data_IF_113643420963
#
_entry.id   IF_113643420963
#
_cell.length_a   1.000
_cell.length_b   1.000
_cell.length_c   1.000
_cell.angle_alpha   90.00
_cell.angle_beta   90.00
_cell.angle_gamma   90.00
#
_symmetry.space_group_name_H-M   'P 1'
#
loop_
_entity.id
_entity.type
_entity.pdbx_description
1 polymer ?
#
# COMPACT_ATOMS: atom_id res chain seq x y z
N UNK A 1 28.29 -22.74 30.19
CA UNK A 1 27.01 -22.90 29.71
C UNK A 1 26.65 -22.52 28.22
N UNK A 2 27.11 -23.63 27.35
CA UNK A 2 26.91 -22.95 26.48
C UNK A 2 25.16 -23.78 25.77
N UNK A 3 24.32 -22.30 24.91
CA UNK A 3 23.11 -22.89 24.22
C UNK A 3 23.11 -24.24 23.11
N UNK A 4 22.85 -24.74 23.20
CA UNK A 4 22.84 -25.96 21.85
C UNK A 4 21.97 -25.05 20.80
N UNK A 5 22.11 -24.96 19.66
CA UNK A 5 21.56 -24.75 18.44
C UNK A 5 20.96 -25.77 17.91
N UNK A 6 19.71 -26.68 18.99
CA UNK A 6 19.09 -27.19 17.65
C UNK A 6 18.65 -26.56 16.89
N UNK A 7 18.53 -26.93 15.41
CA UNK A 7 17.90 -27.33 14.30
C UNK A 7 18.22 -27.28 12.68
N UNK A 8 19.62 -26.40 12.33
CA UNK A 8 19.73 -26.76 11.11
C UNK A 8 20.68 -28.10 10.83
N UNK A 9 21.41 -28.79 11.88
CA UNK A 9 22.19 -29.80 11.71
C UNK A 9 21.49 -31.16 11.45
N UNK A 10 20.19 -31.38 12.18
CA UNK A 10 19.15 -32.28 12.53
C UNK A 10 18.34 -32.69 11.54
N UNK A 11 18.03 -31.01 10.40
CA UNK A 11 17.33 -31.45 9.42
C UNK A 11 18.13 -31.90 8.14
N UNK A 12 19.35 -31.31 7.85
CA UNK A 12 20.27 -31.86 7.18
C UNK A 12 20.88 -33.12 7.28
N UNK A 13 21.27 -33.59 8.20
CA UNK A 13 21.61 -34.91 8.83
C UNK A 13 20.05 -36.00 8.05
N UNK A 14 19.03 -35.66 8.57
CA UNK A 14 17.24 -36.64 8.17
C UNK A 14 17.63 -36.58 6.11
N UNK A 15 17.98 -35.28 5.53
CA UNK A 15 18.04 -35.04 4.32
C UNK A 15 19.23 -36.18 3.96
N UNK A 16 20.21 -36.51 4.24
CA UNK A 16 21.02 -37.45 4.05
C UNK A 16 20.63 -38.84 3.73
N UNK A 17 20.10 -39.28 4.38
CA UNK A 17 19.12 -40.67 4.33
C UNK A 17 17.94 -40.78 3.53
N UNK A 18 17.14 -39.67 3.34
CA UNK A 18 16.50 -40.11 2.30
C UNK A 18 16.60 -39.88 1.40
N UNK A 19 15.68 -40.24 0.11
CA UNK A 19 16.03 -40.22 -1.76
C UNK A 19 15.95 -38.86 -1.45
N UNK A 20 16.69 -39.00 -3.16
CA UNK A 20 17.00 -37.89 -3.37
C UNK A 20 15.43 -36.71 -3.77
N UNK A 21 15.50 -35.75 -3.92
CA UNK A 21 14.72 -34.65 -4.02
C UNK A 21 14.19 -34.80 -5.12
N UNK A 22 12.93 -34.85 -5.85
CA UNK A 22 12.67 -35.03 -7.30
C UNK A 22 12.03 -34.03 -7.64
N UNK A 23 11.09 -34.26 -8.92
CA UNK A 23 9.80 -33.59 -9.21
C UNK A 23 8.78 -34.59 -8.95
N UNK A 24 8.90 -35.82 -8.67
CA UNK A 24 8.08 -36.91 -8.47
C UNK A 24 7.77 -36.69 -6.76
N UNK A 25 8.60 -36.38 -5.69
CA UNK A 25 7.98 -36.56 -4.35
C UNK A 25 7.43 -34.92 -3.79
N UNK A 26 7.53 -33.72 -4.68
CA UNK A 26 7.09 -32.42 -3.98
C UNK A 26 5.45 -32.43 -3.75
N UNK A 27 5.35 -32.03 -2.51
CA UNK A 27 4.06 -31.94 -2.68
C UNK A 27 3.55 -30.32 -1.71
N UNK A 28 2.40 -29.84 -1.77
CA UNK A 28 2.03 -29.01 -1.09
C UNK A 28 2.16 -29.08 -0.06
N UNK A 29 2.18 -27.23 0.61
CA UNK A 29 2.20 -27.48 2.38
C UNK A 29 0.65 -28.22 2.62
N UNK A 30 0.47 -28.56 3.98
CA UNK A 30 -0.85 -29.41 4.49
C UNK A 30 -1.60 -28.02 4.48
N UNK A 31 -2.96 -28.16 3.82
CA UNK A 31 -3.93 -27.26 4.35
C UNK A 31 -3.77 -26.12 3.00
N UNK A 32 -2.26 -25.79 2.45
CA UNK A 32 -2.65 -24.70 1.34
C UNK A 32 -3.82 -24.74 0.51
N UNK A 33 -4.17 -25.82 0.13
CA UNK A 33 -5.03 -26.49 -1.88
C UNK A 33 -6.22 -27.16 -0.81
N UNK A 34 -7.15 -26.32 -0.87
CA UNK A 34 -8.67 -26.90 -0.90
C UNK A 34 -8.75 -27.66 -1.56
N UNK A 35 -9.61 -28.92 -1.37
CA UNK A 35 -10.20 -29.82 -2.10
C UNK A 35 -11.64 -29.45 -2.99
N UNK A 36 -11.56 -29.60 -4.10
CA UNK A 36 -12.42 -29.09 -5.25
C UNK A 36 -13.50 -30.09 -4.58
N UNK A 37 -14.94 -29.49 -4.74
CA UNK A 37 -16.19 -29.32 -4.10
C UNK A 37 -16.67 -29.84 -5.74
N UNK A 38 -16.76 -31.42 -5.37
CA UNK A 38 -17.82 -31.37 -7.22
C UNK A 38 -19.51 -32.01 -6.57
N UNK A 39 -20.35 -32.14 -7.97
CA UNK A 39 -21.62 -32.30 -7.56
C UNK A 39 -21.98 -33.84 -8.10
N UNK A 40 -20.96 -34.93 -7.29
CA UNK A 40 -21.51 -35.99 -8.46
C UNK A 40 -21.73 -36.87 -6.80
N UNK A 41 -21.27 -36.75 -5.54
CA UNK A 41 -21.56 -37.88 -4.48
C UNK A 41 -23.30 -37.76 -3.98
N UNK A 42 -23.54 -38.57 -3.27
CA UNK A 42 -25.04 -38.69 -2.83
C UNK A 42 -24.88 -37.83 -1.63
N UNK A 43 -24.14 -36.90 -0.80
CA UNK A 43 -24.08 -35.84 -0.35
C UNK A 43 -24.13 -34.25 -1.12
N UNK A 44 -23.91 -34.44 -2.25
CA UNK A 44 -23.99 -33.35 -3.05
C UNK A 44 -24.21 -32.98 -4.74
N UNK A 45 -24.81 -34.28 -4.91
CA UNK A 45 -25.42 -34.55 -6.66
C UNK A 45 -26.96 -34.55 -6.35
N UNK A 46 -27.97 -34.77 -5.96
CA UNK A 46 -29.37 -34.76 -6.07
C UNK A 46 -29.57 -33.18 -6.43
N UNK A 47 -29.63 -32.33 -5.59
CA UNK A 47 -29.95 -30.66 -6.11
C UNK A 47 -28.45 -29.79 -6.20
N UNK A 48 -27.74 -30.31 -6.28
CA UNK A 48 -25.75 -29.54 -6.35
C UNK A 48 -26.18 -28.31 -5.41
N UNK A 49 -26.90 -28.83 -4.30
CA UNK A 49 -26.76 -27.06 -3.31
C UNK A 49 -28.23 -26.10 -4.10
N UNK A 50 -28.67 -26.14 -5.26
CA UNK A 50 -29.26 -25.28 -5.69
C UNK A 50 -30.71 -25.38 -5.17
N UNK A 51 -31.43 -26.22 -4.35
CA UNK A 51 -32.86 -26.23 -3.70
C UNK A 51 -33.74 -26.79 -5.20
N UNK A 52 -35.07 -26.64 -4.71
CA UNK A 52 -36.75 -26.77 -5.31
C UNK A 52 -37.05 -26.03 -6.41
N UNK A 53 -36.96 -26.34 -7.32
CA UNK A 53 -37.83 -25.59 -8.22
C UNK A 53 -37.34 -24.15 -8.54
N UNK A 54 -38.16 -23.05 -9.14
CA UNK A 54 -38.03 -21.91 -9.16
C UNK A 54 -36.92 -21.29 -9.69
N UNK A 55 -36.56 -19.97 -9.45
CA UNK A 55 -35.59 -19.07 -9.97
C UNK A 55 -34.09 -19.53 -9.09
N UNK A 56 -34.17 -19.96 -8.36
CA UNK A 56 -32.96 -20.73 -7.52
C UNK A 56 -32.68 -21.94 -8.24
N UNK A 57 -32.91 -22.76 -8.54
CA UNK A 57 -32.72 -23.76 -9.15
C UNK A 57 -32.50 -23.57 -10.69
N UNK A 58 -33.20 -22.76 -11.37
CA UNK A 58 -33.44 -22.38 -12.93
C UNK A 58 -31.85 -21.38 -12.81
N UNK A 59 -31.34 -20.69 -12.16
CA UNK A 59 -30.36 -19.91 -12.29
C UNK A 59 -30.64 -18.49 -12.88
N UNK A 60 -32.33 -18.10 -13.05
CA UNK A 60 -32.29 -16.97 -13.19
C UNK A 60 -32.90 -16.08 -12.54
N UNK A 61 -32.62 -15.71 -11.17
CA UNK A 61 -32.77 -14.52 -10.03
C UNK A 61 -32.48 -12.92 -10.72
N UNK A 62 -33.70 -12.60 -10.45
CA UNK A 62 -33.34 -11.08 -10.31
C UNK A 62 -31.93 -10.36 -10.13
N UNK A 63 -31.62 -9.51 -10.62
CA UNK A 63 -30.26 -8.76 -10.51
C UNK A 63 -30.11 -8.51 -8.86
N UNK A 64 -28.78 -8.26 -8.75
CA UNK A 64 -28.57 -7.41 -6.94
C UNK A 64 -29.22 -6.18 -6.64
N UNK A 65 -29.66 -6.52 -5.57
CA UNK A 65 -30.87 -5.26 -5.11
C UNK A 65 -32.01 -5.04 -5.51
N UNK A 66 -32.66 -6.26 -6.24
CA UNK A 66 -33.97 -6.24 -6.16
C UNK A 66 -35.03 -6.86 -5.26
N UNK A 67 -35.71 -6.23 -4.83
CA UNK A 67 -36.61 -6.72 -3.57
C UNK A 67 -37.77 -6.88 -3.99
N UNK A 68 -38.04 -7.78 -4.97
CA UNK A 68 -39.72 -8.31 -5.29
C UNK A 68 -40.63 -7.85 -5.87
N UNK A 69 -40.36 -6.52 -5.94
CA UNK A 69 -41.19 -5.23 -6.92
C UNK A 69 -41.61 -4.01 -5.90
N UNK A 70 -40.91 -4.24 -4.90
CA UNK A 70 -41.06 -2.89 -4.21
C UNK A 70 -39.80 -2.16 -4.42
N UNK A 71 -39.71 -0.85 -3.96
CA UNK A 71 -38.57 0.39 -4.49
C UNK A 71 -37.14 -0.11 -3.66
N UNK A 72 -36.33 -0.27 -4.00
CA UNK A 72 -35.13 -0.70 -3.81
C UNK A 72 -34.71 0.16 -2.60
N UNK A 73 -34.15 -0.34 -1.59
CA UNK A 73 -33.28 0.39 -0.88
C UNK A 73 -32.49 1.81 -1.17
N UNK A 74 -31.46 1.37 -2.16
CA UNK A 74 -30.59 1.85 -2.97
C UNK A 74 -31.14 3.27 -3.62
N UNK A 75 -32.47 2.88 -3.92
CA UNK A 75 -33.23 3.89 -4.50
C UNK A 75 -33.86 4.77 -3.74
N UNK A 76 -34.72 4.32 -2.76
CA UNK A 76 -35.11 4.99 -1.48
C UNK A 76 -34.11 6.01 -0.59
N UNK A 77 -32.82 6.03 -0.21
CA UNK A 77 -32.04 6.81 0.10
C UNK A 77 -32.13 7.71 -1.03
N UNK A 78 -32.05 9.08 -0.71
CA UNK A 78 -32.14 10.51 -1.72
C UNK A 78 -30.54 10.61 -2.31
N UNK A 79 -30.08 11.01 -3.41
CA UNK A 79 -28.88 11.41 -3.45
C UNK A 79 -28.12 12.33 -3.07
N UNK A 80 -27.44 12.80 -2.33
CA UNK A 80 -26.51 13.63 -1.78
C UNK A 80 -24.80 13.49 -2.67
N UNK A 81 -24.45 14.38 -3.14
CA UNK A 81 -22.92 15.01 -3.15
C UNK A 81 -22.06 14.44 -2.70
N UNK A 82 -22.17 12.96 -1.80
CA UNK A 82 -21.00 12.49 -1.23
C UNK A 82 -19.50 12.55 -1.53
N UNK A 83 -19.73 11.67 -2.68
CA UNK A 83 -18.49 11.51 -4.17
C UNK A 83 -18.33 12.81 -5.14
N UNK A 84 -19.34 13.40 -4.88
CA UNK A 84 -18.88 14.49 -6.06
C UNK A 84 -17.62 15.09 -6.01
N UNK A 85 -16.94 15.49 -7.67
CA UNK A 85 -15.61 15.71 -7.46
C UNK A 85 -14.51 14.77 -7.14
N UNK A 86 -14.69 13.76 -6.54
CA UNK A 86 -13.98 12.95 -6.32
C UNK A 86 -12.60 12.71 -6.93
N UNK A 87 -13.29 12.20 -8.06
CA UNK A 87 -11.82 12.60 -9.44
C UNK A 87 -10.82 13.51 -9.16
N UNK A 88 -11.14 14.37 -9.02
CA UNK A 88 -10.52 15.50 -8.95
C UNK A 88 -9.81 16.44 -7.63
N UNK A 89 -10.41 15.74 -6.56
CA UNK A 89 -9.78 16.05 -5.34
C UNK A 89 -8.11 15.43 -5.02
N UNK A 90 -7.18 16.60 -4.79
CA UNK A 90 -6.07 16.15 -4.50
C UNK A 90 -6.13 15.72 -3.25
N UNK A 91 -4.70 14.55 -2.98
CA UNK A 91 -4.46 13.72 -2.12
C UNK A 91 -3.20 13.81 -1.84
N UNK A 92 -2.98 13.48 -0.39
CA UNK A 92 -1.33 13.43 -0.03
C UNK A 92 -1.09 12.56 0.68
N UNK A 93 0.24 11.90 0.36
CA UNK A 93 0.18 10.33 1.18
C UNK A 93 0.46 11.08 2.71
N UNK A 94 0.41 10.67 3.55
CA UNK A 94 0.62 11.22 5.15
C UNK A 94 1.97 10.17 5.37
N UNK A 95 3.12 11.19 5.64
CA UNK A 95 4.42 11.25 6.68
C UNK A 95 4.79 11.72 7.84
N UNK A 96 4.20 10.67 8.47
CA UNK A 96 4.67 11.14 10.23
C UNK A 96 5.81 11.62 10.78
N UNK A 97 6.77 12.15 11.46
CA UNK A 97 7.50 12.74 11.83
C UNK A 97 8.55 11.11 12.40
N UNK A 98 7.44 10.56 13.19
CA UNK A 98 8.02 9.10 13.87
C UNK A 98 8.60 8.40 12.75
N UNK A 99 7.66 8.18 11.25
CA UNK A 99 8.30 7.51 10.20
C UNK A 99 9.55 7.91 9.54
N UNK A 100 9.22 9.01 9.83
CA UNK A 100 10.81 10.37 9.25
C UNK A 100 11.98 9.84 10.14
N UNK A 101 12.08 9.86 10.93
CA UNK A 101 13.18 9.51 12.54
C UNK A 101 13.47 8.29 11.63
N UNK A 102 12.64 7.17 11.99
CA UNK A 102 12.78 5.96 11.78
C UNK A 102 13.53 5.13 10.79
N UNK A 103 13.26 6.21 9.50
CA UNK A 103 13.91 6.13 7.99
C UNK A 103 15.45 6.79 7.99
N UNK A 104 15.71 7.98 8.93
CA UNK A 104 17.33 8.12 9.35
C UNK A 104 17.97 7.35 9.94
N UNK A 105 17.33 6.62 11.20
CA UNK A 105 17.89 5.31 12.33
C UNK A 105 18.84 4.04 11.26
N UNK A 106 17.53 4.21 10.64
CA UNK A 106 17.93 2.95 9.19
C UNK A 106 19.13 3.17 8.38
N UNK A 107 19.37 4.58 8.08
CA UNK A 107 20.47 4.78 7.49
C UNK A 107 20.07 5.13 5.78
N UNK A 108 18.43 4.82 5.58
CA UNK A 108 17.68 4.36 4.18
C UNK A 108 17.81 6.03 3.86
N UNK A 109 17.31 7.24 4.30
CA UNK A 109 17.75 8.55 4.11
C UNK A 109 18.64 9.42 4.96
N UNK A 110 19.21 10.00 4.29
CA UNK A 110 20.72 10.72 4.70
C UNK A 110 20.12 12.16 5.27
N UNK A 111 19.85 12.71 6.36
CA UNK A 111 19.91 14.19 7.38
C UNK A 111 20.97 15.36 6.43
N UNK A 112 22.11 14.86 5.80
CA UNK A 112 23.00 15.92 5.35
C UNK A 112 23.06 16.21 3.85
N UNK A 113 21.51 15.84 2.86
CA UNK A 113 21.21 16.10 2.08
C UNK A 113 19.78 16.75 2.14
N UNK A 114 18.89 16.98 1.10
CA UNK A 114 18.10 17.57 1.29
C UNK A 114 17.22 16.87 0.90
N UNK A 115 15.93 16.45 1.73
CA UNK A 115 14.98 15.10 1.70
C UNK A 115 13.89 15.70 0.94
N UNK A 116 14.25 15.58 -0.56
CA UNK A 116 12.80 15.71 -1.48
C UNK A 116 12.27 14.58 -1.24
N UNK A 117 11.17 14.72 -2.58
CA UNK A 117 9.99 13.34 -2.87
C UNK A 117 10.92 12.01 -3.65
N UNK A 118 12.11 12.36 -4.17
CA UNK A 118 12.70 11.63 -4.63
C UNK A 118 13.69 10.09 -3.82
N UNK A 119 14.47 11.18 -2.61
CA UNK A 119 14.60 10.37 -1.66
C UNK A 119 13.88 9.56 -1.05
N UNK A 120 12.60 9.90 -0.42
CA UNK A 120 11.77 9.01 -0.01
C UNK A 120 11.21 8.45 -0.68
N UNK A 121 10.95 8.31 -1.63
CA UNK A 121 10.45 7.08 -2.68
C UNK A 121 11.67 6.11 -2.50
N UNK A 122 12.67 6.50 -3.31
CA UNK A 122 14.08 5.68 -3.27
C UNK A 122 13.95 4.96 -1.47
N UNK A 123 13.95 5.71 -0.58
CA UNK A 123 14.06 4.90 1.14
C UNK A 123 13.01 3.90 1.13
N UNK A 124 12.06 4.20 0.16
CA UNK A 124 10.79 3.25 0.53
C UNK A 124 10.37 3.88 1.58
N UNK A 125 10.19 5.22 2.03
CA UNK A 125 9.82 5.74 2.96
C UNK A 125 8.36 6.02 2.87
N UNK A 126 7.70 6.66 1.84
CA UNK A 126 6.30 6.66 1.24
C UNK A 126 6.18 6.52 -0.22
N UNK A 127 5.09 5.19 -0.58
CA UNK A 127 4.53 5.18 -1.67
C UNK A 127 3.66 6.38 -2.33
N UNK A 128 3.86 6.87 -3.33
CA UNK A 128 3.03 7.86 -3.92
C UNK A 128 2.40 7.23 -5.22
N UNK A 129 1.52 7.43 -5.69
CA UNK A 129 0.33 6.82 -6.84
C UNK A 129 -0.08 8.10 -7.97
N UNK A 130 0.87 8.97 -8.89
CA UNK A 130 0.54 9.79 -9.31
C UNK A 130 -0.59 9.25 -10.06
N UNK A 131 -1.25 8.51 -10.73
CA UNK A 131 -2.38 8.02 -11.57
C UNK A 131 -3.75 7.81 -10.38
N UNK A 132 -3.14 7.34 -9.13
CA UNK A 132 -4.65 7.93 -7.85
C UNK A 132 -5.02 9.47 -7.71
N UNK A 133 -4.44 10.05 -8.56
CA UNK A 133 -4.71 11.91 -8.06
C UNK A 133 -4.05 12.02 -6.73
N UNK A 134 -3.10 11.45 -6.17
CA UNK A 134 -1.81 11.74 -5.29
C UNK A 134 -1.00 12.76 -5.91
N UNK A 135 -0.45 14.17 -5.30
CA UNK A 135 -0.01 15.51 -5.73
C UNK A 135 0.84 15.43 -5.19
N UNK A 136 1.13 14.53 -3.52
CA UNK A 136 3.03 14.26 -3.16
C UNK A 136 2.27 13.82 -1.68
N UNK A 137 3.14 14.60 -0.63
CA UNK A 137 2.96 13.90 0.86
C UNK A 137 2.71 15.24 1.48
N UNK A 138 2.09 14.90 2.64
CA UNK A 138 2.29 15.63 3.86
C UNK A 138 2.70 15.15 4.89
N UNK A 139 3.24 16.41 5.71
CA UNK A 139 4.07 16.06 6.70
C UNK A 139 3.45 16.33 8.06
N UNK A 140 2.78 15.03 8.76
CA UNK A 140 1.68 15.21 10.37
C UNK A 140 2.87 14.96 11.23
N UNK A 141 2.54 15.33 12.19
CA UNK A 141 3.02 15.91 13.57
C UNK A 141 2.71 14.57 14.26
N UNK A 142 2.21 13.46 14.12
CA UNK A 142 2.47 12.19 14.55
C UNK A 142 4.33 12.21 15.21
N UNK A 143 4.70 12.15 16.39
CA UNK A 143 6.07 11.64 16.84
C UNK A 143 6.50 12.96 16.84
N UNK A 144 5.99 14.27 17.11
CA UNK A 144 6.80 15.56 17.21
C UNK A 144 7.88 15.76 18.84
N UNK A 145 7.48 15.07 20.07
CA UNK A 145 7.99 14.81 20.61
C UNK A 145 9.35 14.65 21.18
N UNK A 146 9.72 13.27 19.75
CA UNK A 146 10.54 12.13 19.95
C UNK A 146 11.52 12.50 18.55
N UNK A 147 11.17 13.30 18.11
CA UNK A 147 11.95 13.81 16.66
C UNK A 147 13.24 14.51 17.55
N UNK A 148 14.37 14.25 17.05
CA UNK A 148 14.84 15.01 17.15
C UNK A 148 16.39 15.16 15.92
N UNK A 149 15.83 14.74 14.84
CA UNK A 149 16.91 14.83 13.44
C UNK A 149 16.78 16.17 13.08
N UNK A 150 18.03 17.01 12.43
CA UNK A 150 18.39 18.16 12.36
C UNK A 150 17.90 17.95 10.00
N UNK A 151 17.20 18.37 9.75
CA UNK A 151 16.78 17.94 8.13
C UNK A 151 16.29 18.83 7.53
N UNK A 152 16.95 18.97 6.46
CA UNK A 152 15.94 20.18 4.98
C UNK A 152 15.23 19.20 4.52
N UNK A 153 13.66 19.59 4.57
CA UNK A 153 12.72 18.73 3.87
C UNK A 153 12.01 19.52 3.17
N UNK A 154 11.82 18.91 2.34
CA UNK A 154 10.62 19.30 0.83
C UNK A 154 9.63 18.47 0.29
N UNK A 155 8.04 19.58 1.37
CA UNK A 155 6.85 18.62 1.20
C UNK A 155 5.83 19.54 0.68
N UNK A 156 4.59 19.09 0.14
CA UNK A 156 3.76 20.00 -0.62
C UNK A 156 2.95 20.02 0.63
N UNK A 157 2.68 19.58 1.18
CA UNK A 157 1.47 20.07 2.82
C UNK A 157 2.75 19.19 4.21
N UNK A 158 2.18 20.56 4.97
CA UNK A 158 3.18 20.40 6.68
C UNK A 158 1.77 21.40 7.84
N UNK A 159 1.68 20.36 8.69
CA UNK A 159 0.95 20.63 9.96
C UNK A 159 1.83 21.46 10.55
N UNK A 160 1.45 22.68 11.53
CA UNK A 160 1.95 23.71 12.21
C UNK A 160 2.95 23.38 13.24
N UNK A 161 2.05 22.15 13.81
CA UNK A 161 3.13 21.40 14.84
C UNK A 161 4.10 20.74 14.43
N UNK A 162 3.92 19.93 12.97
CA UNK A 162 5.11 19.27 12.47
C UNK A 162 5.99 20.39 12.14
N UNK A 163 5.86 21.56 11.04
CA UNK A 163 7.04 22.66 11.19
C UNK A 163 7.70 23.24 12.64
N UNK A 164 7.11 23.38 13.70
CA UNK A 164 7.77 24.08 15.04
C UNK A 164 8.74 22.61 15.42
N UNK A 165 7.87 21.32 14.77
CA UNK A 165 8.62 20.22 15.61
C UNK A 165 10.45 20.08 14.45
N UNK A 166 10.41 20.45 13.50
CA UNK A 166 11.37 20.40 12.69
C UNK A 166 11.89 21.40 13.23
N UNK A 167 11.70 22.98 13.40
CA UNK A 167 12.25 24.29 13.33
C UNK A 167 13.01 23.96 14.97
N UNK A 168 12.57 23.50 15.83
CA UNK A 168 13.07 23.12 17.18
C UNK A 168 14.68 22.35 17.03
N UNK A 169 14.61 21.56 16.37
CA UNK A 169 15.90 20.78 16.07
C UNK A 169 16.49 21.85 15.16
N UNK A 170 16.74 22.69 14.79
CA UNK A 170 17.05 23.26 13.60
C UNK A 170 16.97 22.86 11.99
N UNK A 171 16.31 22.41 11.72
CA UNK A 171 15.72 21.64 10.31
C UNK A 171 14.97 22.95 9.85
N UNK A 172 15.10 22.76 8.30
CA UNK A 172 13.94 24.03 7.24
C UNK A 172 13.12 22.99 6.75
N UNK A 173 11.71 23.18 7.07
CA UNK A 173 10.38 22.74 6.13
C UNK A 173 10.61 24.15 4.88
N UNK A 174 10.08 23.17 3.26
CA UNK A 174 10.33 24.06 1.70
C UNK A 174 8.76 23.13 1.69
N UNK A 175 7.89 24.13 1.15
CA UNK A 175 6.47 23.65 0.60
C UNK A 175 7.06 23.61 -1.32
N UNK A 176 6.79 22.94 -1.66
CA UNK A 176 6.84 22.45 -3.18
C UNK A 176 5.49 21.92 -3.83
N UNK A 177 5.54 22.35 -5.15
CA UNK A 177 3.97 21.92 -5.89
C UNK A 177 4.60 21.76 -6.98
N UNK A 178 3.95 20.24 -7.22
CA UNK A 178 4.42 19.67 -8.32
C UNK A 178 3.03 19.52 -9.18
N UNK A 179 3.15 19.49 -10.86
CA UNK A 179 1.85 18.49 -11.33
C UNK A 179 2.00 17.03 -11.62
N UNK A 180 1.15 16.34 -12.22
CA UNK A 180 0.87 15.28 -11.95
C UNK A 180 1.52 14.77 -12.48
N UNK A 181 2.25 15.40 -13.78
CA UNK A 181 3.20 14.82 -14.66
C UNK A 181 4.59 14.78 -14.22
N UNK A 182 4.93 16.17 -13.32
CA UNK A 182 6.29 16.18 -12.93
C UNK A 182 6.27 15.15 -11.56
N UNK A 183 5.47 15.21 -11.56
CA UNK A 183 5.60 13.94 -10.09
C UNK A 183 5.71 12.50 -10.56
N UNK A 184 5.09 11.94 -11.93
CA UNK A 184 5.56 11.11 -12.33
C UNK A 184 6.76 11.08 -12.81
N UNK A 185 7.22 11.80 -13.44
CA UNK A 185 9.05 12.09 -13.69
C UNK A 185 10.17 11.88 -12.55
N UNK A 186 9.71 11.94 -11.34
CA UNK A 186 10.57 12.15 -10.46
C UNK A 186 9.98 10.70 -9.79
N UNK A 187 9.31 9.86 -9.95
CA UNK A 187 9.30 8.09 -9.13
C UNK A 187 9.97 7.92 -10.47
N UNK A 188 11.20 7.00 -9.57
CA UNK A 188 11.90 5.67 -10.07
C UNK A 188 10.77 5.03 -10.97
N UNK A 189 10.74 5.29 -12.08
CA UNK A 189 9.69 4.47 -13.35
C UNK A 189 11.03 3.32 -13.89
N UNK A 190 10.74 2.29 -13.39
CA UNK A 190 11.89 1.21 -14.63
C UNK A 190 11.51 1.62 -16.17
N UNK A 191 10.80 2.73 -16.61
CA UNK A 191 10.48 2.94 -17.98
C UNK A 191 11.00 4.63 -18.70
N UNK A 192 11.55 5.27 -17.31
CA UNK A 192 12.01 6.64 -18.13
C UNK A 192 13.45 6.85 -17.74
N UNK A 193 14.40 6.09 -18.46
CA UNK A 193 15.84 6.01 -18.13
C UNK A 193 16.37 7.25 -19.28
N UNK A 194 15.36 8.07 -20.15
CA UNK A 194 15.61 8.69 -21.29
C UNK A 194 15.69 10.53 -20.99
N UNK A 195 15.35 10.91 -19.98
CA UNK A 195 14.98 12.24 -20.06
C UNK A 195 15.43 13.34 -18.21
N UNK A 196 16.64 13.24 -18.79
CA UNK A 196 17.36 14.68 -17.26
C UNK A 196 16.48 15.84 -17.96
N UNK A 197 15.48 16.43 -17.66
CA UNK A 197 14.84 17.43 -17.92
C UNK A 197 15.61 18.35 -16.25
N UNK A 198 16.66 19.41 -16.73
CA UNK A 198 16.84 20.43 -16.08
C UNK A 198 15.63 21.36 -15.71
N UNK A 199 14.54 21.60 -14.98
CA UNK A 199 13.84 22.10 -14.51
C UNK A 199 14.01 23.40 -14.09
N UNK A 200 14.35 24.48 -14.70
CA UNK A 200 14.53 25.53 -13.72
C UNK A 200 13.58 25.99 -12.53
N UNK A 201 13.87 25.88 -11.31
CA UNK A 201 12.73 26.80 -10.30
C UNK A 201 12.89 28.02 -10.71
N UNK A 202 11.36 28.31 -10.61
CA UNK A 202 10.57 29.27 -9.76
C UNK A 202 10.84 30.10 -8.75
N UNK A 203 11.52 30.12 -8.25
CA UNK A 203 11.30 30.73 -7.01
C UNK A 203 10.35 32.05 -6.86
N UNK A 204 8.71 31.53 -6.37
CA UNK A 204 7.92 32.70 -6.04
C UNK A 204 8.64 33.16 -4.09
N UNK A 205 8.93 34.23 -3.93
CA UNK A 205 9.67 35.28 -2.61
C UNK A 205 8.38 35.73 -2.19
#
# INVERSE_FOLDING_TARGET
>A
MAGMAFGRGTSLDLLRSLPRVSLANLKPSLNSRKRERRPRDRRRGRKCGRGHKGERQRGTRPRLGFEGGQTPFYIRIPKYGFNEGHSFRHQYQPLSLRRLQYLIDLGRVDPTQPIDLTQLVNGRGVTIQPLKRDYGVQLVEEGADTFQAKVNIEVQMASELAIAAIEKNGGVVTTAFYDPRSLGDLMPSSDFHGCQARYSFIHIR
#
